data_IF_813062864790
#
_entry.id   IF_813062864790
#
_cell.length_a   1.000
_cell.length_b   1.000
_cell.length_c   1.000
_cell.angle_alpha   90.00
_cell.angle_beta   90.00
_cell.angle_gamma   90.00
#
_symmetry.space_group_name_H-M   'P 1'
#
loop_
_entity.id
_entity.type
_entity.pdbx_description
1 polymer ?
#
# COMPACT_ATOMS: atom_id res chain seq x y z
N UNK A 1 -4.23 21.32 -24.04
CA UNK A 1 -4.44 22.36 -24.68
C UNK A 1 -4.07 21.92 -26.26
N UNK A 2 -4.32 22.55 -27.33
CA UNK A 2 -3.90 22.69 -28.39
C UNK A 2 -2.78 21.33 -28.93
N UNK A 3 -3.14 20.08 -29.05
CA UNK A 3 -2.04 19.29 -29.50
C UNK A 3 -1.74 18.04 -28.33
N UNK A 4 -2.48 18.11 -27.10
CA UNK A 4 -2.50 16.91 -25.63
C UNK A 4 -3.63 17.30 -24.83
N UNK A 5 -3.91 16.10 -25.01
CA UNK A 5 -4.69 16.00 -23.08
C UNK A 5 -4.62 15.86 -21.77
N UNK A 6 -3.49 16.16 -21.88
CA UNK A 6 -2.93 16.19 -20.38
C UNK A 6 -3.68 17.52 -19.12
N UNK A 7 -3.14 18.14 -20.10
CA UNK A 7 -4.08 19.72 -19.46
C UNK A 7 -5.39 19.86 -19.88
N UNK A 8 -6.08 19.11 -20.09
CA UNK A 8 -7.42 19.29 -20.17
C UNK A 8 -8.23 19.27 -18.60
N UNK A 9 -9.44 19.89 -18.81
CA UNK A 9 -10.23 19.65 -17.24
C UNK A 9 -10.67 18.24 -17.18
N UNK A 10 -11.22 17.57 -18.20
CA UNK A 10 -11.73 16.31 -18.75
C UNK A 10 -10.64 14.74 -17.97
N UNK A 11 -9.15 15.32 -18.37
CA UNK A 11 -8.47 14.56 -18.08
C UNK A 11 -7.91 14.73 -16.62
N UNK A 12 -7.98 15.83 -16.15
CA UNK A 12 -7.19 16.14 -14.43
C UNK A 12 -8.16 15.84 -13.22
N UNK A 13 -9.68 15.67 -14.00
CA UNK A 13 -10.72 14.84 -13.49
C UNK A 13 -10.71 13.44 -13.38
N UNK A 14 -10.38 12.52 -14.04
CA UNK A 14 -10.27 11.07 -14.44
C UNK A 14 -8.89 10.79 -13.99
N UNK A 15 -7.73 11.78 -13.85
CA UNK A 15 -6.60 11.43 -12.92
C UNK A 15 -7.03 11.21 -11.61
N UNK A 16 -8.15 11.70 -10.73
CA UNK A 16 -8.09 11.73 -9.99
C UNK A 16 -8.97 11.18 -9.35
N UNK A 17 -10.56 10.62 -10.38
CA UNK A 17 -11.25 9.61 -9.53
C UNK A 17 -11.16 8.08 -10.57
N UNK A 18 -10.29 7.75 -12.03
CA UNK A 18 -10.82 6.66 -12.10
C UNK A 18 -9.17 6.03 -12.87
N UNK A 19 -8.65 7.05 -12.35
CA UNK A 19 -7.13 6.03 -12.32
C UNK A 19 -6.66 5.23 -11.13
N UNK A 20 -6.31 4.04 -11.17
CA UNK A 20 -5.48 3.26 -10.11
C UNK A 20 -4.46 4.07 -10.10
N UNK A 21 -4.12 4.50 -9.19
CA UNK A 21 -2.38 4.63 -8.56
C UNK A 21 -2.01 3.59 -7.38
N UNK A 22 -0.80 2.55 -8.10
CA UNK A 22 -0.43 1.22 -6.95
C UNK A 22 0.65 1.95 -6.09
N UNK A 23 0.17 1.20 -5.19
CA UNK A 23 1.11 1.60 -3.80
C UNK A 23 2.32 1.42 -3.69
N UNK A 24 2.73 0.15 -4.40
CA UNK A 24 4.17 -0.71 -4.82
C UNK A 24 4.74 -0.35 -6.02
N UNK A 25 3.79 -0.37 -7.29
CA UNK A 25 4.33 -0.54 -8.16
C UNK A 25 5.57 0.79 -8.82
N UNK A 26 6.73 0.72 -9.18
CA UNK A 26 7.55 1.46 -9.60
C UNK A 26 7.35 2.00 -10.61
N UNK A 27 7.33 2.99 -11.29
CA UNK A 27 6.57 3.68 -11.97
C UNK A 27 7.93 5.27 -12.93
N UNK A 28 9.33 4.82 -12.10
CA UNK A 28 10.23 5.50 -13.03
C UNK A 28 10.56 5.01 -14.33
N UNK A 29 11.13 6.45 -14.80
CA UNK A 29 11.39 5.69 -16.07
C UNK A 29 12.69 4.59 -16.32
N UNK A 30 12.60 3.75 -17.20
CA UNK A 30 13.94 2.71 -17.48
C UNK A 30 15.16 3.75 -17.07
N UNK A 31 15.54 5.36 -17.32
CA UNK A 31 16.49 5.70 -17.03
C UNK A 31 16.89 5.62 -15.50
N UNK A 32 16.09 6.63 -14.90
CA UNK A 32 15.84 6.89 -13.54
C UNK A 32 16.10 5.23 -12.39
N UNK A 33 14.90 4.34 -13.04
CA UNK A 33 15.33 2.89 -12.47
C UNK A 33 16.69 2.52 -12.38
N UNK A 34 17.34 2.40 -13.69
CA UNK A 34 18.83 2.32 -13.71
C UNK A 34 19.74 2.81 -12.51
N UNK A 35 19.57 4.46 -12.50
CA UNK A 35 20.15 5.47 -11.29
C UNK A 35 19.60 5.46 -10.19
N UNK A 36 18.57 4.68 -9.31
CA UNK A 36 18.20 4.71 -8.33
C UNK A 36 18.85 3.10 -8.22
N UNK A 37 20.06 2.09 -8.53
CA UNK A 37 20.57 1.12 -8.05
C UNK A 37 19.29 -0.02 -8.60
N UNK A 38 18.56 -0.09 -9.37
CA UNK A 38 17.47 -1.23 -9.93
C UNK A 38 16.43 -1.76 -9.12
N UNK A 39 16.02 -1.10 -8.23
CA UNK A 39 15.35 -1.65 -6.98
C UNK A 39 14.50 -2.52 -7.58
N UNK A 40 14.15 -3.77 -6.86
CA UNK A 40 13.59 -5.27 -7.06
C UNK A 40 12.48 -4.97 -6.14
N UNK A 41 10.93 -5.42 -7.14
CA UNK A 41 9.95 -4.47 -7.02
C UNK A 41 9.19 -5.52 -5.35
N UNK A 42 10.23 -6.51 -5.21
CA UNK A 42 9.20 -7.95 -4.01
C UNK A 42 9.63 -7.08 -2.75
N UNK A 43 10.96 -6.06 -2.89
CA UNK A 43 11.92 -6.07 -1.24
C UNK A 43 10.95 -4.69 -1.16
N UNK A 44 10.45 -3.55 -2.17
CA UNK A 44 9.46 -2.83 -1.88
C UNK A 44 8.44 -3.55 -0.74
N UNK A 45 7.72 -4.05 -1.88
CA UNK A 45 6.82 -4.62 -0.93
C UNK A 45 6.93 -5.85 0.11
N UNK A 46 7.98 -6.68 0.41
CA UNK A 46 8.40 -6.83 1.68
C UNK A 46 9.03 -5.68 2.97
N UNK A 47 9.14 -4.50 2.57
CA UNK A 47 9.38 -3.77 2.83
C UNK A 47 7.42 -2.65 3.79
N UNK A 48 6.77 -2.57 2.73
CA UNK A 48 5.71 -2.49 3.07
C UNK A 48 4.90 -3.79 3.77
N UNK A 49 4.68 -4.50 3.81
CA UNK A 49 4.52 -5.66 4.38
C UNK A 49 5.16 -5.17 6.34
N UNK A 50 5.98 -5.44 6.45
CA UNK A 50 6.84 -5.28 7.83
C UNK A 50 6.15 -3.74 8.17
N UNK A 51 5.84 -2.79 7.70
CA UNK A 51 4.94 -1.64 7.85
C UNK A 51 3.93 -1.61 8.50
N UNK A 52 3.03 -2.58 7.64
CA UNK A 52 1.95 -2.85 8.27
C UNK A 52 1.65 -3.68 9.37
N UNK A 53 2.47 -4.65 9.41
CA UNK A 53 2.76 -5.44 10.24
C UNK A 53 3.03 -4.73 11.86
N UNK A 54 4.20 -4.18 11.67
CA UNK A 54 4.39 -3.18 12.72
C UNK A 54 3.53 -1.97 13.33
N UNK A 55 2.65 -2.00 12.19
CA UNK A 55 1.57 -0.46 12.58
C UNK A 55 0.72 -0.83 14.20
N UNK A 56 -0.12 -0.07 14.35
CA UNK A 56 -0.69 -0.48 15.42
C UNK A 56 -2.33 -1.38 15.27
N UNK A 57 -2.00 -2.69 16.80
CA UNK A 57 -3.10 -3.69 16.67
C UNK A 57 -4.55 -2.78 16.36
N UNK A 58 -5.21 -3.92 15.67
CA UNK A 58 -6.49 -3.43 16.42
C UNK A 58 -7.18 -3.17 17.34
N UNK A 59 -7.47 -2.39 17.67
CA UNK A 59 -8.39 -1.86 19.11
C UNK A 59 -9.70 -1.99 19.28
N UNK A 60 -10.63 -2.31 17.98
CA UNK A 60 -12.02 -2.52 17.95
C UNK A 60 -12.62 -3.83 18.72
N UNK A 61 -11.70 -4.71 19.50
CA UNK A 61 -12.18 -5.88 20.09
C UNK A 61 -11.85 -5.78 21.77
N UNK A 62 -13.22 -5.56 22.22
CA UNK A 62 -12.86 -5.23 23.47
C UNK A 62 -12.19 -6.30 23.91
N UNK A 63 -10.99 -6.10 25.35
CA UNK A 63 -10.06 -6.75 25.96
C UNK A 63 -10.75 -8.23 26.94
N UNK A 64 -12.20 -8.14 26.88
CA UNK A 64 -12.86 -8.90 27.87
C UNK A 64 -13.35 -10.18 26.86
N UNK A 65 -13.66 -10.03 25.34
CA UNK A 65 -13.72 -10.68 23.97
C UNK A 65 -12.74 -11.17 24.11
N UNK A 66 -11.11 -10.90 23.83
CA UNK A 66 -10.69 -11.22 23.71
C UNK A 66 -9.99 -12.08 24.47
N UNK A 67 -9.80 -11.97 25.55
CA UNK A 67 -9.75 -12.74 26.53
C UNK A 67 -10.31 -14.30 26.81
N UNK A 68 -11.61 -14.47 26.43
CA UNK A 68 -13.02 -15.41 26.63
C UNK A 68 -13.02 -16.10 25.19
N UNK A 69 -12.17 -15.48 24.40
CA UNK A 69 -11.51 -16.40 22.93
C UNK A 69 -10.41 -16.85 22.99
N UNK A 70 -9.14 -16.60 23.60
CA UNK A 70 -8.30 -16.69 24.60
C UNK A 70 -8.06 -18.25 25.16
N UNK A 71 -9.34 -18.60 26.05
CA UNK A 71 -9.81 -19.24 26.88
C UNK A 71 -10.31 -20.78 26.35
N UNK A 72 -11.09 -20.17 24.99
CA UNK A 72 -11.47 -21.29 24.73
C UNK A 72 -10.88 -22.26 23.36
N UNK A 73 -9.92 -21.13 23.19
CA UNK A 73 -9.10 -21.66 21.89
C UNK A 73 -7.53 -21.79 22.51
N UNK A 74 -6.91 -23.07 22.19
CA UNK A 74 -5.47 -23.28 21.90
C UNK A 74 -4.87 -21.95 20.84
N UNK A 75 -4.39 -20.58 21.07
CA UNK A 75 -3.52 -19.72 20.78
C UNK A 75 -2.68 -19.87 20.97
N UNK A 76 -1.59 -20.10 20.07
CA UNK A 76 0.35 -20.02 20.20
C UNK A 76 0.73 -18.67 20.05
N UNK A 77 -0.14 -18.06 19.31
CA UNK A 77 1.01 -16.71 19.17
C UNK A 77 -0.07 -15.25 20.22
N UNK A 78 0.93 -14.34 20.55
CA UNK A 78 0.37 -13.71 21.33
C UNK A 78 0.16 -12.22 20.61
#
# INVERSE_FOLDING_TARGET
>A
GPGHYLGSDQTLNLMQSEYIYPTIGDRTSPKEWAEVDKPVLVETAQKRLWTILQGPKPDHIPATVDAAVRDRFRIHFS
#
